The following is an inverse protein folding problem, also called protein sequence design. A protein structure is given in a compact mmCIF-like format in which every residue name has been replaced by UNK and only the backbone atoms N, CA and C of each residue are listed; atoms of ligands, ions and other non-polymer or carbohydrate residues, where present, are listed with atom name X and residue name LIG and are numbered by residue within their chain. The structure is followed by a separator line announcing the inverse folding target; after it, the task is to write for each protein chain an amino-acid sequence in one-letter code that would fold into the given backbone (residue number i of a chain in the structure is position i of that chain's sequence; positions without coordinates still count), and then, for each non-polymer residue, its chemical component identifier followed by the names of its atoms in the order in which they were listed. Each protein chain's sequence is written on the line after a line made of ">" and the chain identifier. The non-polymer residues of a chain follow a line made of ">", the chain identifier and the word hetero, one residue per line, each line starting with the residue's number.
data_IF_967954052859
#
_entry.id   IF_967954052859
#
_cell.length_a   1.000
_cell.length_b   1.000
_cell.length_c   1.000
_cell.angle_alpha   90.00
_cell.angle_beta   90.00
_cell.angle_gamma   90.00
#
_symmetry.space_group_name_H-M   'P 1'
#
loop_
_entity.id
_entity.type
_entity.pdbx_description
1 polymer ?
#
# COMPACT_ATOMS: atom_id res chain seq x y z
N UNK A 1 -1.59 9.49 -19.19
CA UNK A 1 -2.40 8.75 -19.37
C UNK A 1 -3.50 9.45 -19.05
N UNK A 2 -5.02 9.57 -19.84
CA UNK A 2 -5.91 10.13 -18.80
C UNK A 2 -7.03 8.94 -18.96
N UNK A 3 -7.38 8.36 -17.67
CA UNK A 3 -8.34 7.31 -17.75
C UNK A 3 -9.78 8.34 -18.19
N UNK A 4 -10.49 7.50 -18.84
CA UNK A 4 -11.93 7.70 -18.98
C UNK A 4 -12.52 7.67 -17.79
N UNK A 5 -14.22 8.62 -17.95
CA UNK A 5 -14.64 8.43 -16.64
C UNK A 5 -15.59 6.91 -16.01
N UNK A 6 -14.98 6.56 -14.58
CA UNK A 6 -15.11 5.63 -14.13
C UNK A 6 -14.21 4.71 -13.78
N UNK A 7 -12.84 4.73 -15.39
CA UNK A 7 -11.90 4.17 -15.16
C UNK A 7 -11.26 3.91 -13.33
N UNK A 8 -10.54 2.76 -12.99
CA UNK A 8 -9.63 2.73 -12.08
C UNK A 8 -8.17 2.82 -12.75
N UNK A 9 -7.60 3.40 -12.26
CA UNK A 9 -5.75 3.58 -12.71
C UNK A 9 -5.28 2.49 -11.29
N UNK A 10 -4.44 1.61 -11.81
CA UNK A 10 -3.17 1.03 -10.58
C UNK A 10 -2.14 1.89 -10.91
N UNK A 11 -1.51 2.22 -10.54
CA UNK A 11 0.21 2.56 -10.03
C UNK A 11 1.06 1.68 -9.27
N UNK A 12 1.43 1.11 -9.56
CA UNK A 12 3.04 0.52 -8.57
C UNK A 12 3.99 1.75 -8.45
N UNK A 13 3.80 2.45 -6.96
CA UNK A 13 4.64 3.28 -6.72
C UNK A 13 6.46 2.91 -6.39
N UNK A 14 6.55 1.44 -6.86
CA UNK A 14 7.88 0.95 -6.59
C UNK A 14 8.50 0.81 -5.60
N UNK A 15 7.56 0.69 -4.45
CA UNK A 15 8.06 0.38 -2.92
C UNK A 15 9.35 1.28 -2.19
N UNK A 16 9.93 1.91 -3.46
CA UNK A 16 11.43 2.31 -3.04
C UNK A 16 11.46 3.56 -2.99
N UNK A 17 11.50 4.74 -1.91
CA UNK A 17 11.78 6.24 -2.12
C UNK A 17 12.16 7.32 -2.95
N UNK A 18 11.36 7.59 -3.89
CA UNK A 18 11.44 7.66 -5.89
C UNK A 18 10.87 8.86 -6.10
N UNK A 19 10.91 9.89 -6.69
CA UNK A 19 10.54 10.87 -7.50
C UNK A 19 9.13 10.16 -7.88
N UNK A 20 8.60 9.47 -8.49
CA UNK A 20 8.24 8.24 -8.98
C UNK A 20 6.71 8.02 -8.44
N UNK A 21 7.84 7.49 -6.86
CA UNK A 21 6.50 7.26 -5.83
C UNK A 21 5.89 8.13 -5.06
N UNK A 22 6.73 9.16 -5.36
CA UNK A 22 6.38 10.58 -4.42
C UNK A 22 5.16 10.83 -5.81
N UNK A 23 5.10 11.08 -6.67
CA UNK A 23 4.25 11.76 -7.92
C UNK A 23 3.00 10.51 -7.78
N UNK A 24 3.21 9.37 -7.71
CA UNK A 24 2.12 8.46 -7.45
C UNK A 24 1.12 9.06 -6.38
N UNK A 25 1.58 8.95 -4.91
CA UNK A 25 1.09 9.33 -3.58
C UNK A 25 0.45 10.93 -3.92
N UNK A 26 1.31 11.59 -4.60
CA UNK A 26 0.23 13.22 -4.64
C UNK A 26 -0.85 12.96 -5.85
N UNK A 27 -0.73 11.91 -6.31
CA UNK A 27 -2.16 12.15 -7.71
C UNK A 27 -3.23 10.52 -7.33
N UNK A 28 -3.02 10.10 -6.28
CA UNK A 28 -3.68 8.72 -6.22
C UNK A 28 -4.86 9.41 -4.88
N UNK A 29 -6.26 8.66 -5.22
CA UNK A 29 -7.15 8.75 -4.23
C UNK A 29 -7.03 7.71 -2.96
N UNK A 30 -5.82 6.55 -3.51
CA UNK A 30 -6.25 5.39 -2.01
C UNK A 30 -4.75 5.19 -2.92
N UNK A 31 -3.83 4.64 -1.74
CA UNK A 31 -3.08 4.10 -1.97
C UNK A 31 -2.66 2.37 -0.74
N UNK A 32 -2.42 1.40 -1.76
CA UNK A 32 -2.89 0.14 -1.14
C UNK A 32 -1.40 -0.12 -0.58
N UNK A 33 -0.79 -1.12 0.66
CA UNK A 33 0.09 -1.45 0.95
C UNK A 33 -0.03 -2.98 1.70
N UNK A 34 0.56 -3.44 0.43
CA UNK A 34 0.82 -4.50 1.27
C UNK A 34 1.79 -4.70 2.22
N UNK A 35 1.16 -5.56 3.02
CA UNK A 35 2.40 -6.43 4.17
C UNK A 35 2.20 -7.69 4.65
N UNK A 36 3.51 -8.03 5.08
CA UNK A 36 3.53 -9.40 5.82
C UNK A 36 3.63 -8.95 7.40
N UNK A 37 3.21 -10.01 8.33
CA UNK A 37 3.67 -9.41 9.77
C UNK A 37 4.61 -9.19 9.88
N UNK A 38 5.83 -10.06 9.55
CA UNK A 38 7.25 -9.72 9.78
C UNK A 38 7.75 -8.49 8.97
N UNK A 39 6.95 -7.54 8.16
CA UNK A 39 7.29 -6.41 7.81
C UNK A 39 6.67 -5.08 8.83
N UNK A 40 5.68 -5.50 9.44
CA UNK A 40 4.99 -4.86 10.22
C UNK A 40 6.29 -4.78 11.46
N UNK A 41 7.45 -3.65 11.29
CA UNK A 41 8.46 -3.48 12.05
C UNK A 41 9.26 -1.88 12.27
N UNK A 42 8.67 -1.01 13.29
CA UNK A 42 9.14 0.24 12.68
C UNK A 42 10.57 0.61 12.49
N UNK A 43 11.45 -0.44 13.15
CA UNK A 43 12.85 -0.07 13.14
C UNK A 43 13.36 -0.55 11.56
N UNK A 44 12.42 -1.52 10.83
CA UNK A 44 12.96 -1.76 9.42
C UNK A 44 12.20 -1.09 8.21
N UNK A 45 11.30 -0.39 8.79
CA UNK A 45 10.31 0.50 8.11
C UNK A 45 9.95 2.01 7.93
N UNK A 46 10.50 2.29 8.58
CA UNK A 46 10.56 3.91 9.25
C UNK A 46 10.21 4.58 7.81
N UNK A 47 11.10 4.82 6.92
CA UNK A 47 10.92 5.37 5.82
C UNK A 47 9.69 5.38 4.73
N UNK A 48 9.18 4.41 5.08
CA UNK A 48 7.89 4.25 4.39
C UNK A 48 6.55 5.01 5.25
N UNK A 49 6.60 4.67 6.26
CA UNK A 49 5.82 5.46 7.29
C UNK A 49 6.28 7.16 7.08
N UNK A 50 7.33 7.85 7.02
CA UNK A 50 7.56 8.88 6.56
C UNK A 50 6.98 9.29 5.49
N UNK A 51 7.27 8.85 4.51
CA UNK A 51 7.05 9.16 2.74
C UNK A 51 5.66 8.63 2.98
N UNK A 52 5.03 8.52 3.40
CA UNK A 52 3.42 8.24 3.51
C UNK A 52 2.48 9.55 3.74
N UNK A 53 3.33 9.77 5.40
CA UNK A 53 3.05 10.74 6.11
C UNK A 53 3.31 12.07 5.55
N UNK A 54 4.44 12.61 4.59
CA UNK A 54 5.31 13.90 3.79
C UNK A 54 4.24 14.08 2.63
N UNK A 55 3.24 12.69 2.11
CA UNK A 55 2.61 12.78 0.86
C UNK A 55 1.52 13.49 1.38
N UNK A 56 0.84 13.04 2.66
CA UNK A 56 -0.60 14.17 2.76
C UNK A 56 0.05 15.94 2.73
N UNK A 57 1.48 16.53 2.49
CA UNK A 57 1.32 17.99 2.98
C UNK A 57 0.77 18.46 1.11
N UNK A 58 0.97 17.15 0.48
CA UNK A 58 0.67 17.48 -1.05
C UNK A 58 -0.52 16.92 -1.66
N UNK A 59 -1.18 16.00 -0.87
CA UNK A 59 -2.17 15.57 -1.15
C UNK A 59 -3.07 15.23 0.65
N UNK A 60 -3.81 15.84 1.03
CA UNK A 60 -4.64 15.98 2.36
C UNK A 60 -5.44 14.61 2.36
N UNK A 61 -6.21 14.43 1.19
CA UNK A 61 -6.75 13.25 0.59
C UNK A 61 -6.56 12.34 0.52
N UNK A 62 -5.50 11.93 0.43
CA UNK A 62 -4.82 10.48 0.74
C UNK A 62 -5.41 9.58 1.35
N UNK A 63 -6.37 8.98 0.85
CA UNK A 63 -6.53 7.47 1.89
C UNK A 63 -5.47 6.56 1.58
N UNK A 64 -4.71 6.24 3.03
CA UNK A 64 -3.67 4.91 2.99
C UNK A 64 -4.15 3.65 3.68
N UNK A 65 -4.74 2.88 2.89
CA UNK A 65 -4.85 1.00 3.47
C UNK A 65 -3.79 0.05 3.13
N UNK A 66 -3.21 -0.17 4.93
CA UNK A 66 -2.59 -1.49 4.36
C UNK A 66 -3.45 -2.67 4.16
N UNK A 67 -2.77 -3.88 3.66
CA UNK A 67 -3.56 -5.09 2.96
C UNK A 67 -2.21 -6.23 3.78
N UNK A 68 -2.98 -7.19 4.44
CA UNK A 68 -2.23 -8.28 5.20
C UNK A 68 -2.24 -9.46 3.91
N UNK A 69 -0.65 -9.31 3.11
CA UNK A 69 0.03 -10.60 2.71
C UNK A 69 -0.41 -11.96 3.86
N UNK A 70 -0.72 -12.92 3.43
CA UNK A 70 -0.76 -14.52 4.04
C UNK A 70 -1.52 -14.19 4.94
N UNK A 71 -1.79 -15.35 6.27
CA UNK A 71 -2.14 -15.24 7.20
C UNK A 71 -1.19 -14.61 8.59
N UNK A 72 -2.12 -14.72 9.36
CA UNK A 72 -1.60 -13.76 10.59
C UNK A 72 -2.23 -14.16 11.85
N UNK A 73 -1.42 -14.78 12.51
CA UNK A 73 -2.06 -14.91 14.40
C UNK A 73 -2.70 -13.65 14.90
N UNK A 74 -3.87 -13.43 15.90
CA UNK A 74 -4.00 -12.44 16.82
C UNK A 74 -2.92 -11.88 17.31
N UNK A 75 -1.68 -12.55 18.18
CA UNK A 75 -0.44 -11.29 18.67
C UNK A 75 0.07 -10.34 16.88
N UNK A 76 0.45 -11.32 15.96
CA UNK A 76 0.71 -10.56 14.92
C UNK A 76 -0.26 -9.43 14.47
N UNK A 77 -1.60 -9.79 13.92
CA UNK A 77 -2.48 -8.57 13.73
C UNK A 77 -2.16 -7.57 14.73
N UNK A 78 -2.47 -7.76 16.45
CA UNK A 78 -1.84 -6.66 17.07
C UNK A 78 -0.40 -5.92 16.51
N UNK A 79 0.34 -5.97 16.65
CA UNK A 79 1.75 -5.85 16.81
C UNK A 79 1.48 -4.98 14.68
N UNK A 80 0.79 -5.65 13.53
CA UNK A 80 0.52 -4.70 12.38
C UNK A 80 -0.39 -3.76 12.58
N UNK A 81 -1.46 -3.79 13.07
CA UNK A 81 -2.49 -2.70 14.22
C UNK A 81 -1.63 -1.59 14.81
N UNK A 82 -0.40 -1.93 15.79
CA UNK A 82 0.37 -0.91 16.41
C UNK A 82 1.40 -0.15 15.39
N UNK A 83 1.96 -0.27 14.30
CA UNK A 83 2.73 -0.05 13.18
C UNK A 83 1.45 0.67 12.34
N UNK A 84 0.47 0.26 11.69
CA UNK A 84 -0.31 1.07 10.66
C UNK A 84 -0.82 2.27 11.36
N UNK A 85 -1.20 2.22 12.89
CA UNK A 85 -1.32 3.38 13.34
C UNK A 85 -0.14 4.20 13.55
N UNK A 86 0.94 4.29 13.23
CA UNK A 86 1.95 5.74 12.58
C UNK A 86 2.13 6.37 11.71
N UNK A 87 1.11 5.81 10.76
CA UNK A 87 -0.08 6.37 9.79
C UNK A 87 -0.64 7.25 9.63
N UNK A 88 -0.80 8.66 9.54
CA UNK A 88 -1.92 9.33 9.85
C UNK A 88 -2.90 9.04 9.23
N UNK A 89 -4.22 8.53 9.99
CA UNK A 89 -5.08 8.30 8.69
C UNK A 89 -5.15 7.11 8.00
N UNK A 90 -4.47 6.17 7.99
CA UNK A 90 -4.40 4.86 7.47
C UNK A 90 -5.31 3.85 8.32
N UNK A 91 -5.68 2.78 7.65
CA UNK A 91 -6.48 1.72 8.12
C UNK A 91 -6.28 0.47 7.77
N UNK A 92 -6.15 -0.28 8.70
CA UNK A 92 -5.85 -2.07 8.02
C UNK A 92 -7.43 -2.38 7.68
N UNK A 93 -7.16 -2.74 6.18
CA UNK A 93 -8.34 -3.62 5.75
C UNK A 93 -8.44 -5.22 6.40
N UNK A 94 -9.59 -5.40 6.53
CA UNK A 94 -10.27 -6.67 6.74
C UNK A 94 -9.63 -7.62 5.61
N UNK A 95 -9.82 -7.01 4.53
CA UNK A 95 -9.32 -8.10 3.23
C UNK A 95 -7.52 -8.54 3.57
N UNK A 96 -7.63 -9.83 3.12
CA UNK A 96 -6.34 -10.51 3.07
C UNK A 96 -6.20 -11.33 1.98
N UNK A 97 -5.00 -10.60 1.27
CA UNK A 97 -4.53 -10.74 0.18
C UNK A 97 -3.62 -12.53 0.11
N UNK A 98 -4.24 -13.35 -0.35
CA UNK A 98 -3.74 -15.19 0.02
C UNK A 98 -3.54 -15.38 -1.51
N UNK A 99 -2.40 -15.57 -1.26
CA UNK A 99 -1.50 -16.21 -2.63
C UNK A 99 0.06 -15.66 -3.16
N UNK A 100 0.82 -16.14 -3.62
CA UNK A 100 2.22 -15.95 -4.37
C UNK A 100 2.26 -14.45 -4.91
N UNK A 101 3.08 -13.64 -4.40
CA UNK A 101 3.53 -12.14 -4.66
C UNK A 101 3.63 -12.51 -5.86
N UNK A 102 3.03 -11.86 -7.03
CA UNK A 102 3.30 -12.05 -8.65
C UNK A 102 4.96 -11.07 -9.01
N UNK A 103 6.24 -11.70 -9.63
CA UNK A 103 7.15 -11.40 -9.80
C UNK A 103 7.37 -9.93 -9.93
N UNK A 104 6.00 -9.56 -11.06
CA UNK A 104 6.03 -8.05 -11.12
C UNK A 104 4.38 -7.39 -11.78
N UNK A 105 4.11 -6.19 -12.18
CA UNK A 105 2.59 -5.32 -12.45
C UNK A 105 2.23 -6.17 -13.47
N UNK A 106 2.55 -6.12 -14.26
CA UNK A 106 2.27 -7.04 -16.00
C UNK A 106 2.31 -8.50 -15.34
N UNK A 107 2.62 -8.90 -14.53
CA UNK A 107 2.28 -10.45 -14.26
C UNK A 107 1.04 -10.65 -13.82
N UNK A 108 0.68 -9.80 -12.55
CA UNK A 108 -0.41 -9.21 -12.00
C UNK A 108 -1.68 -8.85 -12.76
N UNK A 109 -1.47 -7.87 -13.88
CA UNK A 109 -2.14 -7.37 -15.24
C UNK A 109 -2.83 -8.94 -15.64
N UNK A 110 -1.63 -9.52 -16.21
CA UNK A 110 -2.36 -10.54 -17.04
C UNK A 110 -3.27 -11.47 -16.57
N UNK A 111 -3.15 -11.78 -15.25
CA UNK A 111 -4.05 -12.90 -13.89
C UNK A 111 -5.44 -12.10 -13.90
N UNK A 112 -5.41 -10.53 -14.01
CA UNK A 112 -6.50 -10.13 -13.14
C UNK A 112 -7.23 -10.21 -14.86
N UNK A 113 -7.16 -9.20 -15.65
CA UNK A 113 -7.31 -8.64 -16.75
C UNK A 113 -7.76 -9.82 -17.77
N UNK A 114 -7.43 -10.97 -17.92
CA UNK A 114 -7.53 -11.99 -18.93
C UNK A 114 -8.71 -12.72 -18.92
N UNK A 115 -9.71 -12.49 -18.11
CA UNK A 115 -10.93 -13.26 -17.69
C UNK A 115 -12.17 -12.86 -19.12
#
# INVERSE_FOLDING_TARGET
>A
MIAGPGAVVLVDAEGRDSAESHAALAAARLALVPLTPEQADLSTRYQLIARLNAARMFNPGLHVQFVLVGEATDAERVAVCAYVAQVMSATLASTVIHGRAPADVASLCREVFTV
#
